data_IF_752015240077
#
_entry.id   IF_752015240077
#
_cell.length_a   1.000
_cell.length_b   1.000
_cell.length_c   1.000
_cell.angle_alpha   90.00
_cell.angle_beta   90.00
_cell.angle_gamma   90.00
#
_symmetry.space_group_name_H-M   'P 1'
#
loop_
_entity.id
_entity.type
_entity.pdbx_description
1 polymer ?
#
# COMPACT_ATOMS: atom_id res chain seq x y z
N UNK A 1 -44.39 -8.26 15.80
CA UNK A 1 -43.20 -8.65 16.66
C UNK A 1 -42.08 -8.91 15.52
N UNK A 2 -41.85 -9.86 14.84
CA UNK A 2 -41.00 -9.64 13.53
C UNK A 2 -39.82 -8.57 13.14
N UNK A 3 -40.19 -7.55 13.16
CA UNK A 3 -39.63 -6.33 12.87
C UNK A 3 -38.80 -5.85 13.52
N UNK A 4 -38.98 -6.34 15.11
CA UNK A 4 -38.13 -5.64 16.35
C UNK A 4 -36.99 -6.57 16.62
N UNK A 5 -37.04 -7.67 16.63
CA UNK A 5 -35.84 -9.06 16.28
C UNK A 5 -35.31 -8.82 15.47
N UNK A 6 -35.42 -8.64 14.36
CA UNK A 6 -34.84 -8.67 12.94
C UNK A 6 -34.11 -7.29 13.23
N UNK A 7 -34.23 -6.06 13.58
CA UNK A 7 -33.76 -4.87 14.05
C UNK A 7 -33.00 -4.93 15.04
N UNK A 8 -32.81 -5.92 16.49
CA UNK A 8 -32.19 -6.31 17.42
C UNK A 8 -30.96 -7.16 16.70
N UNK A 9 -31.34 -8.23 15.67
CA UNK A 9 -30.55 -9.14 14.62
C UNK A 9 -29.69 -8.35 14.33
N UNK A 10 -29.99 -7.66 13.36
CA UNK A 10 -29.28 -6.78 12.50
C UNK A 10 -28.42 -5.80 13.33
N UNK A 11 -28.37 -5.21 14.26
CA UNK A 11 -27.48 -4.04 15.47
C UNK A 11 -26.36 -5.42 15.75
N UNK A 12 -26.81 -6.63 16.53
CA UNK A 12 -25.71 -7.17 16.48
C UNK A 12 -25.04 -8.12 15.51
N UNK A 13 -25.54 -8.13 14.42
CA UNK A 13 -24.88 -7.97 13.18
C UNK A 13 -23.32 -7.60 13.27
N UNK A 14 -24.25 -6.29 13.17
CA UNK A 14 -23.27 -5.23 12.76
C UNK A 14 -21.99 -4.82 13.66
N UNK A 15 -22.69 -4.77 15.09
CA UNK A 15 -21.43 -4.71 16.16
C UNK A 15 -20.16 -5.64 15.93
N UNK A 16 -21.19 -6.84 15.69
CA UNK A 16 -20.21 -8.21 15.29
C UNK A 16 -19.05 -7.93 14.26
N UNK A 17 -19.76 -7.72 12.99
CA UNK A 17 -18.93 -7.10 11.62
C UNK A 17 -18.10 -5.92 12.12
N UNK A 18 -18.16 -4.53 12.97
CA UNK A 18 -17.50 -3.30 13.27
C UNK A 18 -16.27 -4.15 13.86
N UNK A 19 -16.64 -5.33 15.02
CA UNK A 19 -15.54 -5.69 15.53
C UNK A 19 -14.27 -6.87 14.94
N UNK A 20 -14.71 -7.71 13.60
CA UNK A 20 -14.10 -7.94 12.67
C UNK A 20 -13.32 -7.56 12.11
N UNK A 21 -14.02 -6.17 11.16
CA UNK A 21 -13.05 -5.22 10.33
C UNK A 21 -12.24 -4.34 11.63
N UNK A 22 -12.50 -4.08 12.19
CA UNK A 22 -11.29 -3.14 13.45
C UNK A 22 -10.20 -4.30 13.63
N UNK A 23 -10.16 -5.42 14.02
CA UNK A 23 -9.09 -6.43 14.11
C UNK A 23 -8.39 -6.85 12.32
N UNK A 24 -9.07 -7.19 11.66
CA UNK A 24 -8.63 -7.04 10.29
C UNK A 24 -7.32 -5.35 10.12
N UNK A 25 -8.07 -4.60 9.85
CA UNK A 25 -7.20 -3.12 10.12
C UNK A 25 -6.19 -3.13 11.30
N UNK A 26 -6.25 -3.56 12.24
CA UNK A 26 -5.24 -3.32 13.43
C UNK A 26 -4.18 -4.83 12.81
N UNK A 27 -4.91 -5.58 12.04
CA UNK A 27 -3.63 -7.23 11.89
C UNK A 27 -2.81 -6.06 10.39
N UNK A 28 -3.71 -5.71 9.27
CA UNK A 28 -2.56 -5.34 8.58
C UNK A 28 -1.45 -4.17 8.77
N UNK A 29 -2.17 -3.07 9.52
CA UNK A 29 -1.29 -2.38 10.44
C UNK A 29 -0.26 -2.73 10.66
N UNK A 30 -0.32 -3.64 11.49
CA UNK A 30 0.93 -3.75 12.60
C UNK A 30 1.27 -4.98 11.56
N UNK A 31 0.91 -6.08 10.31
CA UNK A 31 2.13 -6.82 9.85
C UNK A 31 3.20 -6.09 8.71
N UNK A 32 2.38 -4.75 8.36
CA UNK A 32 3.05 -4.05 7.23
C UNK A 32 3.86 -3.09 8.71
N UNK A 33 3.42 -2.71 9.23
CA UNK A 33 4.55 -1.35 10.45
C UNK A 33 5.53 -2.38 10.99
N UNK A 34 5.65 -3.79 11.27
CA UNK A 34 6.27 -4.72 11.63
C UNK A 34 7.43 -5.31 10.57
N UNK A 35 7.09 -5.33 9.27
CA UNK A 35 8.18 -6.13 8.45
C UNK A 35 8.93 -4.37 7.79
N UNK A 36 8.13 -3.46 7.56
CA UNK A 36 8.55 -2.42 7.09
C UNK A 36 10.10 -1.52 8.17
N UNK A 37 9.58 -1.89 9.39
CA UNK A 37 10.17 -1.53 10.67
C UNK A 37 11.82 -2.33 10.59
N UNK A 38 11.31 -3.58 10.50
CA UNK A 38 12.49 -4.84 10.41
C UNK A 38 13.50 -4.38 8.97
N UNK A 39 13.12 -3.94 8.13
CA UNK A 39 14.12 -3.48 6.63
C UNK A 39 14.71 -2.33 6.92
N UNK A 40 14.58 -1.51 8.37
CA UNK A 40 15.60 -0.67 8.38
C UNK A 40 15.41 0.37 7.47
N UNK A 41 15.18 0.61 6.57
CA UNK A 41 14.82 1.83 5.97
C UNK A 41 14.70 3.23 6.21
N UNK A 42 15.34 3.79 5.79
CA UNK A 42 15.42 5.51 5.75
C UNK A 42 15.13 6.75 5.08
N UNK A 43 14.57 6.92 5.01
CA UNK A 43 13.88 8.68 4.16
C UNK A 43 15.47 9.41 4.41
N UNK A 44 15.83 9.84 3.14
CA UNK A 44 17.24 10.35 3.00
C UNK A 44 16.79 11.29 3.99
N UNK A 45 18.13 11.81 4.39
CA UNK A 45 18.40 13.43 4.94
C UNK A 45 18.42 14.32 3.98
N UNK A 46 18.20 15.58 4.41
CA UNK A 46 17.88 17.17 3.85
C UNK A 46 19.27 17.19 3.10
N UNK A 47 20.36 16.85 3.93
CA UNK A 47 21.38 17.31 2.87
C UNK A 47 22.14 16.34 1.81
N UNK A 48 21.38 14.91 1.53
CA UNK A 48 21.64 13.98 1.03
C UNK A 48 21.75 14.55 -0.23
N UNK A 49 22.95 14.16 -1.43
CA UNK A 49 22.92 14.68 -2.49
C UNK A 49 21.56 13.95 -3.56
N UNK A 50 21.69 12.62 -3.47
CA UNK A 50 20.13 11.90 -4.09
C UNK A 50 18.84 12.53 -4.01
N UNK A 51 18.94 13.12 -2.58
CA UNK A 51 17.76 13.73 -2.33
C UNK A 51 17.43 15.42 -3.25
N UNK A 52 18.09 16.06 -3.51
CA UNK A 52 18.58 17.17 -3.85
C UNK A 52 18.64 17.12 -5.27
N UNK A 53 18.68 16.01 -5.78
CA UNK A 53 18.70 16.17 -6.98
C UNK A 53 17.48 15.33 -7.84
N UNK A 54 16.20 15.55 -6.64
CA UNK A 54 15.03 15.17 -7.31
C UNK A 54 14.17 15.61 -7.97
N UNK A 55 13.25 15.94 -9.00
CA UNK A 55 12.38 16.43 -9.63
C UNK A 55 11.48 17.28 -8.22
N UNK A 56 10.92 18.51 -8.52
CA UNK A 56 10.79 19.29 -7.00
C UNK A 56 9.38 18.57 -6.51
N UNK A 57 8.44 18.12 -7.95
CA UNK A 57 7.15 17.23 -7.35
C UNK A 57 7.63 16.29 -6.65
N UNK A 58 8.59 15.51 -6.47
CA UNK A 58 9.45 14.16 -6.09
C UNK A 58 9.97 14.70 -4.21
N UNK A 59 10.41 16.11 -4.52
CA UNK A 59 10.88 16.50 -3.56
C UNK A 59 9.91 16.86 -2.77
N UNK A 60 9.23 17.77 -2.93
CA UNK A 60 7.93 17.81 -2.03
C UNK A 60 6.73 16.68 -1.34
N UNK A 61 6.90 15.50 -2.35
CA UNK A 61 5.72 14.49 -2.21
C UNK A 61 6.94 13.74 -0.54
N UNK A 62 8.64 13.82 -0.68
CA UNK A 62 9.10 13.16 -0.07
C UNK A 62 9.23 14.18 1.12
N UNK A 63 9.37 15.33 1.19
CA UNK A 63 9.49 16.65 2.31
C UNK A 63 9.04 15.94 4.02
N UNK A 64 7.76 15.48 3.92
CA UNK A 64 7.68 14.97 5.17
C UNK A 64 7.88 13.94 5.91
N UNK A 65 8.77 13.33 5.41
CA UNK A 65 9.87 12.18 5.85
C UNK A 65 11.07 11.89 5.82
N UNK A 66 11.37 13.10 5.16
CA UNK A 66 13.26 13.43 5.70
C UNK A 66 13.46 12.97 6.89
N UNK A 67 14.66 12.16 7.15
CA UNK A 67 15.70 11.22 7.97
C UNK A 67 14.22 10.56 8.52
N UNK A 68 13.75 10.21 8.28
CA UNK A 68 12.45 9.19 9.52
C UNK A 68 12.66 8.10 8.29
N UNK A 69 12.30 6.73 9.52
CA UNK A 69 12.36 5.50 9.61
C UNK A 69 11.35 5.13 8.78
N UNK A 70 10.90 4.42 7.49
CA UNK A 70 10.08 4.14 6.81
C UNK A 70 9.07 2.85 7.57
N UNK A 71 7.76 2.40 8.11
CA UNK A 71 7.35 2.28 8.75
C UNK A 71 6.27 2.21 8.69
N UNK A 72 5.33 2.70 7.40
CA UNK A 72 3.82 2.75 7.09
C UNK A 72 3.11 2.42 5.89
N UNK A 73 2.79 1.89 5.65
CA UNK A 73 2.22 1.86 3.75
C UNK A 73 2.19 3.00 3.23
N UNK A 74 1.37 4.32 3.86
CA UNK A 74 2.00 5.68 3.07
C UNK A 74 3.46 6.12 2.35
N UNK A 75 3.81 5.33 3.51
CA UNK A 75 5.59 6.12 3.84
C UNK A 75 6.19 4.91 2.49
N UNK A 76 5.65 3.60 2.45
CA UNK A 76 6.18 2.82 1.34
C UNK A 76 6.01 3.12 -0.04
N UNK A 77 4.81 3.91 -0.35
CA UNK A 77 4.38 4.49 -1.54
C UNK A 77 5.24 5.94 -2.02
N UNK A 78 5.61 6.65 -1.06
CA UNK A 78 5.90 7.72 -1.03
C UNK A 78 7.45 7.24 -1.33
N UNK A 79 8.19 6.17 -0.62
CA UNK A 79 9.40 5.78 -0.96
C UNK A 79 9.43 5.14 -2.27
N UNK A 80 8.63 4.70 -2.54
CA UNK A 80 8.70 3.65 -3.92
C UNK A 80 8.32 4.57 -5.26
N UNK A 81 7.60 5.47 -5.24
CA UNK A 81 7.18 6.28 -6.51
C UNK A 81 8.61 7.31 -6.67
N UNK A 82 8.63 8.41 -5.05
CA UNK A 82 8.98 9.53 -5.84
C UNK A 82 10.77 9.25 -5.47
N UNK A 83 11.12 8.16 -4.43
CA UNK A 83 12.77 8.54 -4.00
C UNK A 83 13.49 7.15 -5.25
N UNK A 84 13.47 5.56 -5.30
CA UNK A 84 13.40 4.89 -5.99
C UNK A 84 12.82 4.66 -7.17
N UNK A 85 11.77 5.43 -7.55
CA UNK A 85 11.02 5.15 -9.10
C UNK A 85 11.89 6.16 -10.18
N UNK A 86 12.40 7.38 -9.14
CA UNK A 86 13.16 8.64 -10.17
C UNK A 86 14.31 7.42 -10.21
N UNK A 87 15.40 7.55 -9.38
CA UNK A 87 16.71 6.65 -9.83
C UNK A 87 16.82 5.37 -10.65
N UNK A 88 15.41 4.70 -10.84
CA UNK A 88 15.19 3.30 -11.22
C UNK A 88 15.22 4.19 -12.77
N UNK A 89 14.20 4.70 -13.37
CA UNK A 89 15.01 6.01 -14.41
C UNK A 89 15.87 6.44 -14.86
N UNK A 90 16.16 6.80 -14.13
CA UNK A 90 17.45 7.49 -14.23
C UNK A 90 19.11 6.70 -15.15
N UNK A 91 18.75 5.02 -14.01
CA UNK A 91 19.82 4.42 -14.79
C UNK A 91 20.05 3.65 -16.10
N UNK A 92 18.91 3.63 -16.99
CA UNK A 92 18.85 3.28 -18.40
C UNK A 92 18.55 4.54 -19.19
N UNK A 93 18.29 5.59 -19.01
CA UNK A 93 17.37 6.35 -19.98
C UNK A 93 16.19 6.04 -19.53
N UNK A 94 15.35 6.46 -19.02
CA UNK A 94 14.11 5.68 -18.96
C UNK A 94 13.49 4.49 -19.55
N UNK A 95 14.48 3.73 -19.91
CA UNK A 95 13.82 2.43 -20.55
C UNK A 95 13.29 1.04 -19.22
N UNK A 96 12.40 0.57 -19.37
CA UNK A 96 12.55 -0.15 -18.36
C UNK A 96 13.02 -1.46 -18.12
N UNK A 97 12.83 -2.50 -17.40
CA UNK A 97 13.49 -3.82 -16.78
C UNK A 97 13.64 -4.70 -18.12
N UNK A 98 12.57 -4.99 -18.94
CA UNK A 98 12.18 -5.74 -19.84
C UNK A 98 12.74 -5.63 -21.18
N UNK A 99 12.93 -3.82 -21.34
CA UNK A 99 13.70 -3.16 -23.05
C UNK A 99 15.45 -3.51 -22.38
N UNK A 100 15.77 -3.71 -21.43
CA UNK A 100 17.09 -3.36 -21.27
C UNK A 100 17.48 -4.97 -21.08
N UNK A 101 16.67 -5.63 -20.65
CA UNK A 101 16.71 -7.17 -20.57
C UNK A 101 16.98 -8.08 -21.64
N UNK A 102 15.95 -7.26 -23.11
CA UNK A 102 16.67 -7.92 -24.22
C UNK A 102 17.53 -7.22 -24.65
N UNK A 103 18.56 -6.10 -24.47
CA UNK A 103 19.40 -5.65 -24.82
C UNK A 103 20.45 -5.98 -24.57
N UNK A 104 20.42 -5.94 -23.25
CA UNK A 104 21.72 -6.82 -22.61
C UNK A 104 22.02 -8.44 -23.26
N UNK A 105 20.80 -8.89 -22.93
CA UNK A 105 21.10 -10.84 -23.73
C UNK A 105 21.42 -10.82 -25.16
N UNK A 106 20.85 -9.90 -26.13
CA UNK A 106 21.48 -9.67 -27.57
C UNK A 106 22.83 -8.86 -27.35
N UNK A 107 23.39 -8.35 -26.68
CA UNK A 107 25.29 -7.66 -26.41
C UNK A 107 25.85 -8.92 -25.86
N UNK A 108 25.11 -9.47 -25.32
CA UNK A 108 25.99 -10.97 -24.80
C UNK A 108 26.08 -11.27 -25.61
N UNK A 109 25.20 -12.13 -26.50
CA UNK A 109 25.35 -12.87 -27.61
C UNK A 109 26.31 -12.63 -28.47
N UNK A 110 26.40 -11.23 -28.92
CA UNK A 110 27.12 -10.45 -29.84
C UNK A 110 28.58 -11.04 -29.65
N UNK A 111 28.94 -10.55 -27.87
CA UNK A 111 29.83 -10.75 -27.53
C UNK A 111 30.84 -11.91 -27.48
N UNK A 112 29.78 -12.67 -27.08
CA UNK A 112 29.92 -14.09 -27.27
C UNK A 112 30.75 -14.84 -28.40
N UNK A 113 29.83 -14.12 -29.44
CA UNK A 113 30.13 -14.73 -31.01
C UNK A 113 31.57 -13.62 -31.61
N UNK A 114 31.79 -12.60 -31.02
CA UNK A 114 33.35 -12.22 -31.32
C UNK A 114 34.40 -11.98 -29.51
N UNK A 115 34.81 -12.91 -29.36
CA UNK A 115 35.33 -12.61 -27.85
C UNK A 115 36.22 -11.59 -28.08
N UNK A 116 36.92 -11.51 -29.07
CA UNK A 116 38.29 -10.57 -29.26
C UNK A 116 37.69 -9.14 -28.89
N UNK A 117 36.54 -8.57 -29.64
CA UNK A 117 36.18 -7.33 -29.49
C UNK A 117 35.66 -7.29 -28.25
N UNK A 118 36.52 -5.82 -27.66
CA UNK A 118 36.25 -5.32 -26.37
C UNK A 118 35.47 -4.36 -25.77
N UNK A 119 34.63 -3.57 -27.55
CA UNK A 119 33.65 -2.96 -27.07
C UNK A 119 32.18 -3.76 -27.26
N UNK A 120 32.23 -4.90 -27.65
CA UNK A 120 30.83 -5.39 -27.37
C UNK A 120 31.35 -5.79 -26.02
N UNK A 121 32.31 -6.46 -25.64
CA UNK A 121 32.18 -7.18 -24.37
C UNK A 121 32.12 -6.09 -23.33
N UNK A 122 32.40 -4.63 -23.30
CA UNK A 122 31.99 -3.62 -22.51
C UNK A 122 30.71 -3.34 -22.61
N UNK A 123 30.36 -3.22 -23.78
CA UNK A 123 28.34 -3.22 -24.00
C UNK A 123 27.89 -3.74 -22.99
N UNK A 124 27.76 -5.41 -23.36
CA UNK A 124 27.22 -6.05 -22.85
C UNK A 124 27.47 -6.23 -21.58
N UNK A 125 28.30 -5.92 -20.50
CA UNK A 125 28.88 -5.98 -19.04
C UNK A 125 28.24 -4.51 -18.66
N UNK A 126 27.72 -3.66 -19.52
CA UNK A 126 27.24 -2.57 -19.20
C UNK A 126 25.61 -2.81 -18.48
N UNK A 127 24.91 -2.92 -19.89
CA UNK A 127 23.54 -3.63 -20.27
C UNK A 127 23.53 -4.31 -19.18
N UNK A 128 24.36 -5.71 -18.81
CA UNK A 128 24.00 -6.42 -17.19
C UNK A 128 24.10 -6.15 -16.29
N UNK A 129 24.74 -5.30 -16.28
CA UNK A 129 24.65 -4.25 -15.03
C UNK A 129 23.78 -3.14 -14.58
N UNK A 130 23.39 -2.57 -15.66
CA UNK A 130 22.22 -2.15 -15.81
C UNK A 130 20.98 -2.98 -15.70
N UNK A 131 20.18 -3.57 -16.21
CA UNK A 131 19.53 -4.95 -15.84
C UNK A 131 19.14 -5.28 -15.33
N UNK A 132 20.55 -5.86 -14.08
CA UNK A 132 20.94 -6.49 -12.72
C UNK A 132 20.10 -4.93 -11.71
N UNK A 133 20.44 -3.47 -11.76
CA UNK A 133 20.01 -2.52 -11.11
C UNK A 133 18.47 -2.43 -11.17
N UNK A 134 18.52 -2.47 -12.02
CA UNK A 134 16.66 -2.32 -12.73
C UNK A 134 15.96 -3.57 -11.92
N UNK A 135 16.17 -4.34 -12.45
CA UNK A 135 15.26 -5.86 -11.48
C UNK A 135 15.63 -5.42 -9.90
N UNK A 136 16.64 -5.06 -9.16
CA UNK A 136 16.86 -4.98 -7.62
C UNK A 136 15.27 -3.19 -7.62
N UNK A 137 15.79 -2.57 -8.27
CA UNK A 137 14.95 -1.33 -8.18
C UNK A 137 13.28 -1.81 -8.28
N UNK A 138 13.08 -2.08 -9.29
CA UNK A 138 11.63 -2.46 -9.58
C UNK A 138 11.24 -3.45 -8.65
N UNK A 139 11.74 -4.73 -8.31
CA UNK A 139 11.22 -5.49 -7.24
C UNK A 139 11.12 -4.82 -6.18
N UNK A 140 12.20 -3.95 -5.69
CA UNK A 140 11.98 -3.35 -4.40
C UNK A 140 10.88 -2.03 -4.22
N UNK A 141 10.33 -1.65 -5.46
CA UNK A 141 8.91 -1.08 -5.80
C UNK A 141 7.85 -1.32 -5.73
N UNK A 142 7.72 -2.85 -6.08
CA UNK A 142 6.93 -4.05 -5.90
C UNK A 142 6.53 -4.13 -4.83
N UNK A 143 7.72 -4.80 -3.65
CA UNK A 143 7.31 -5.14 -2.42
C UNK A 143 7.14 -3.81 -1.45
N UNK A 144 7.30 -2.49 -1.70
CA UNK A 144 6.75 -1.40 -1.52
C UNK A 144 5.15 -1.17 -1.78
N UNK A 145 5.23 -1.35 -3.14
CA UNK A 145 3.82 -1.46 -3.58
C UNK A 145 2.66 -2.35 -2.60
N UNK A 146 3.16 -3.75 -2.58
CA UNK A 146 2.45 -4.30 -1.75
C UNK A 146 1.88 -4.28 -0.08
N UNK A 147 3.17 -3.57 0.68
CA UNK A 147 3.16 -2.99 1.72
C UNK A 147 2.03 -2.10 1.79
N UNK A 148 2.13 -0.72 0.90
CA UNK A 148 1.09 -0.22 0.72
C UNK A 148 -0.15 -0.53 0.75
N UNK A 149 -0.37 -1.12 -0.56
CA UNK A 149 -1.87 -1.98 -0.79
C UNK A 149 -2.54 -3.08 0.01
N UNK A 150 -1.38 -3.42 0.98
CA UNK A 150 -2.15 -4.35 2.19
C UNK A 150 -2.80 -3.10 3.34
N UNK A 151 -1.58 -2.24 3.62
CA UNK A 151 -2.32 -0.97 4.55
C UNK A 151 -3.33 -0.17 3.58
N UNK A 152 -3.45 -0.22 2.46
CA UNK A 152 -4.88 0.66 1.83
C UNK A 152 -6.39 -0.57 2.47
N UNK A 153 -5.95 -1.80 2.21
CA UNK A 153 -7.07 -2.89 2.19
C UNK A 153 -7.30 -2.62 4.05
N UNK A 154 -6.35 -2.50 5.04
CA UNK A 154 -6.23 -1.70 6.36
C UNK A 154 -7.65 -0.87 6.43
N UNK A 155 -6.96 0.58 5.98
CA UNK A 155 -7.57 1.51 5.36
C UNK A 155 -8.96 1.47 5.78
N UNK A 156 -9.63 0.76 4.50
CA UNK A 156 -11.12 0.52 4.23
C UNK A 156 -11.65 -0.53 5.02
N UNK A 157 -11.14 -1.22 5.93
CA UNK A 157 -11.79 -2.34 6.54
C UNK A 157 -11.69 -1.17 7.91
N UNK A 158 -11.16 0.01 8.30
CA UNK A 158 -11.27 0.74 9.26
C UNK A 158 -12.69 1.92 9.01
N UNK A 159 -12.58 2.06 8.14
CA UNK A 159 -13.63 2.93 7.71
C UNK A 159 -14.90 2.34 7.47
N UNK A 160 -14.98 0.79 6.98
CA UNK A 160 -16.17 0.05 7.17
C UNK A 160 -16.45 -0.24 8.46
N UNK A 161 -15.59 -0.75 9.44
CA UNK A 161 -15.90 -0.62 10.85
C UNK A 161 -16.12 0.52 11.15
N UNK A 162 -16.30 1.28 11.00
CA UNK A 162 -16.63 2.74 11.63
C UNK A 162 -18.23 2.88 11.15
N UNK A 163 -18.81 2.82 9.90
CA UNK A 163 -19.66 2.72 9.28
C UNK A 163 -20.95 1.32 10.00
N UNK A 164 -20.10 0.53 9.92
CA UNK A 164 -21.05 -0.54 11.02
C UNK A 164 -21.34 -0.41 11.97
N UNK A 165 -20.07 -0.09 13.28
CA UNK A 165 -20.19 0.94 14.44
C UNK A 165 -21.56 1.63 14.25
N UNK A 166 -21.61 2.84 13.60
CA UNK A 166 -22.31 3.63 13.62
C UNK A 166 -24.06 3.45 13.34
N UNK A 167 -24.07 2.46 12.16
CA UNK A 167 -25.21 1.62 11.74
C UNK A 167 -25.92 0.61 12.96
N UNK A 168 -25.07 -0.01 13.51
CA UNK A 168 -25.28 -0.68 14.51
C UNK A 168 -26.19 0.15 15.76
N UNK A 169 -25.56 1.12 16.12
CA UNK A 169 -26.18 2.08 17.25
C UNK A 169 -27.53 2.80 16.53
N UNK A 170 -27.96 3.20 15.12
CA UNK A 170 -28.66 3.42 14.89
C UNK A 170 -30.15 2.58 14.82
N UNK A 171 -29.70 1.55 14.46
CA UNK A 171 -30.95 0.22 14.32
C UNK A 171 -30.59 -0.17 16.00
N UNK A 172 -30.19 -0.09 17.11
CA UNK A 172 -30.79 -0.40 18.19
C UNK A 172 -31.32 0.49 18.76
N UNK A 173 -30.98 1.77 18.23
CA UNK A 173 -32.35 3.26 18.69
C UNK A 173 -33.51 2.60 18.70
N UNK A 174 -33.04 2.29 16.96
CA UNK A 174 -34.45 2.19 16.54
C UNK A 174 -35.09 1.16 16.86
N UNK A 175 -34.78 0.19 17.19
CA UNK A 175 -34.89 -1.20 17.58
C UNK A 175 -36.18 -1.02 19.18
N UNK A 176 -34.75 -0.43 20.00
CA UNK A 176 -35.42 0.23 21.75
C UNK A 176 -37.09 1.33 21.29
N UNK A 177 -36.31 2.18 20.45
CA UNK A 177 -37.81 2.96 19.75
C UNK A 177 -39.48 2.47 19.57
N UNK A 178 -38.70 1.33 18.82
CA UNK A 178 -39.82 0.37 18.42
C UNK A 178 -40.87 -0.01 19.84
N UNK A 179 -39.79 -0.66 20.44
CA UNK A 179 -40.21 -1.08 21.45
C UNK A 179 -40.99 -0.61 22.52
N UNK A 180 -40.51 0.90 22.95
CA UNK A 180 -41.34 1.54 23.48
C UNK A 180 -42.53 1.87 23.26
N UNK A 181 -42.45 2.11 21.95
CA UNK A 181 -43.72 2.35 20.75
C UNK A 181 -44.80 1.69 21.28
N UNK A 182 -44.78 0.18 21.18
CA UNK A 182 -45.29 -0.43 21.51
C UNK A 182 -45.90 -0.51 22.52
N UNK A 183 -45.12 -0.97 23.36
CA UNK A 183 -45.94 -0.72 25.06
C UNK A 183 -46.99 0.69 25.25
N UNK A 184 -46.79 1.43 24.62
CA UNK A 184 -47.51 2.72 25.02
C UNK A 184 -49.04 2.35 23.91
N UNK A 185 -49.31 1.52 22.99
CA UNK A 185 -50.49 1.18 22.00
C UNK A 185 -51.40 0.39 22.86
N UNK A 186 -52.47 0.71 22.76
CA UNK A 186 -53.60 -0.16 23.20
C UNK A 186 -53.66 -1.63 21.95
N UNK A 187 -53.98 -2.08 23.10
CA UNK A 187 -54.49 -3.44 22.43
C UNK A 187 -55.65 -3.45 21.25
N UNK A 188 -56.43 -2.44 21.18
CA UNK A 188 -57.26 -2.20 20.32
C UNK A 188 -56.98 -1.49 19.35
N UNK A 189 -55.73 -1.25 18.95
CA UNK A 189 -55.10 -0.63 17.59
C UNK A 189 -54.07 -2.06 16.96
N UNK A 190 -53.96 -2.67 17.52
CA UNK A 190 -52.79 -3.79 16.95
C UNK A 190 -53.76 -4.59 16.06
N UNK A 191 -53.62 -5.05 14.38
CA UNK A 191 -54.27 -5.93 13.81
C UNK A 191 -53.16 -6.54 13.99
#
# INVERSE_FOLDING_TARGET
MLFRSIGLGLSLFLFVAAGLLNWGYSFANKAVSEQLTAQKIMFPAADNGGYKALPQADHDALAPYVGMQLTTGKQAKAYADHYIGVHVKGIAGGKTYSEVSGEALAANAASAADPTNKDLAAKGATLMGQRQTLFMGETLRGLLGYAYAFWQVGQIAMYASWAALAGGFIMLILAILGFMHLRRTPDSVTV
#
